data_IF_750359572299
#
_entry.id   IF_750359572299
#
_cell.length_a   1.000
_cell.length_b   1.000
_cell.length_c   1.000
_cell.angle_alpha   90.00
_cell.angle_beta   90.00
_cell.angle_gamma   90.00
#
_symmetry.space_group_name_H-M   'P 1'
#
loop_
_entity.id
_entity.type
_entity.pdbx_description
1 polymer ?
#
# COMPACT_ATOMS: atom_id res chain seq x y z
N UNK A 1 -27.85 22.72 16.68
CA UNK A 1 -26.80 23.52 15.52
C UNK A 1 -25.92 23.00 15.29
N UNK A 2 -25.61 22.15 14.23
CA UNK A 2 -24.86 21.40 14.09
C UNK A 2 -23.30 21.95 12.99
N UNK A 3 -22.30 21.76 14.04
CA UNK A 3 -20.77 22.79 13.56
C UNK A 3 -20.98 21.88 11.79
N UNK A 4 -20.69 22.51 11.02
CA UNK A 4 -20.94 22.16 9.65
C UNK A 4 -19.67 22.94 8.93
N UNK A 5 -18.64 23.83 9.53
CA UNK A 5 -17.88 24.63 9.33
C UNK A 5 -16.22 24.51 9.00
N UNK A 6 -15.91 22.79 9.65
CA UNK A 6 -14.15 22.45 9.67
C UNK A 6 -13.93 21.11 9.05
N UNK A 7 -15.33 20.66 8.16
CA UNK A 7 -14.92 19.28 7.38
C UNK A 7 -14.79 19.78 6.16
N UNK A 8 -15.07 21.07 5.51
CA UNK A 8 -15.23 21.10 4.18
C UNK A 8 -13.78 21.45 3.30
N UNK A 9 -13.07 21.71 3.84
CA UNK A 9 -11.45 22.02 3.21
C UNK A 9 -10.75 21.01 3.19
N UNK A 10 -10.91 19.93 4.11
CA UNK A 10 -10.05 18.59 4.37
C UNK A 10 -10.72 17.57 3.12
N UNK A 11 -12.30 17.68 3.05
CA UNK A 11 -12.91 17.10 2.04
C UNK A 11 -12.24 17.37 0.82
N UNK A 12 -12.58 18.81 -0.06
CA UNK A 12 -12.24 18.99 -1.28
C UNK A 12 -10.19 18.46 -1.26
N UNK A 13 -9.52 18.62 -0.76
CA UNK A 13 -8.10 18.42 -0.47
C UNK A 13 -7.46 16.62 -0.88
N UNK A 14 -8.68 15.87 -0.24
CA UNK A 14 -8.76 14.55 -0.49
C UNK A 14 -9.26 14.03 -1.62
N UNK A 15 -10.69 14.55 -2.14
CA UNK A 15 -10.47 14.23 -3.29
C UNK A 15 -9.70 15.01 -4.82
N UNK A 16 -9.48 16.01 -4.73
CA UNK A 16 -7.92 16.64 -5.39
C UNK A 16 -6.64 15.87 -5.71
N UNK A 17 -6.43 15.02 -4.26
CA UNK A 17 -5.45 13.88 -3.82
C UNK A 17 -5.78 13.12 -4.93
N UNK A 18 -7.16 12.55 -4.57
CA UNK A 18 -7.18 11.29 -5.39
C UNK A 18 -7.23 11.52 -6.97
N UNK A 19 -8.01 12.83 -7.63
CA UNK A 19 -8.20 13.17 -8.72
C UNK A 19 -6.82 12.81 -9.50
N UNK A 20 -5.82 13.78 -8.76
CA UNK A 20 -3.98 13.41 -8.73
C UNK A 20 -3.32 12.15 -8.95
N UNK A 21 -3.68 11.31 -8.19
CA UNK A 21 -2.91 10.28 -7.69
C UNK A 21 -3.92 9.26 -9.19
N UNK A 22 -4.98 9.26 -9.18
CA UNK A 22 -5.96 8.47 -10.67
C UNK A 22 -5.29 9.19 -11.71
N UNK A 23 -4.86 10.20 -12.41
CA UNK A 23 -5.12 10.94 -13.75
C UNK A 23 -3.74 11.05 -13.91
N UNK A 24 -2.46 11.32 -12.61
CA UNK A 24 -1.24 11.12 -13.54
C UNK A 24 -0.05 10.51 -12.95
N UNK A 25 0.84 9.91 -13.82
CA UNK A 25 1.94 9.24 -13.49
C UNK A 25 2.58 10.01 -12.24
N UNK A 26 3.31 9.04 -11.60
CA UNK A 26 4.40 9.44 -10.58
C UNK A 26 5.00 9.79 -10.97
N UNK A 27 5.78 10.10 -12.16
CA UNK A 27 7.12 10.66 -12.41
C UNK A 27 6.31 12.09 -12.83
N UNK A 28 5.31 12.40 -13.06
CA UNK A 28 4.70 14.04 -13.88
C UNK A 28 4.38 14.50 -12.39
N UNK A 29 3.64 13.70 -11.09
CA UNK A 29 3.54 14.01 -9.68
C UNK A 29 4.43 14.95 -8.94
N UNK A 30 5.71 13.69 -8.99
CA UNK A 30 7.27 14.25 -8.25
C UNK A 30 8.08 15.32 -9.46
N UNK A 31 7.64 15.32 -10.81
CA UNK A 31 8.16 16.48 -11.09
C UNK A 31 7.53 18.09 -10.79
N UNK A 32 6.14 17.89 -11.18
CA UNK A 32 5.20 18.85 -10.11
C UNK A 32 5.17 19.05 -9.39
N UNK A 33 6.30 18.44 -8.49
CA UNK A 33 5.88 19.18 -6.92
C UNK A 33 4.32 18.73 -5.60
N UNK A 34 4.09 17.99 -6.66
CA UNK A 34 2.42 17.24 -5.80
C UNK A 34 3.28 16.26 -4.76
N UNK A 35 4.19 15.74 -4.90
CA UNK A 35 4.92 14.85 -3.86
C UNK A 35 5.67 15.67 -2.65
N UNK A 36 6.00 16.23 -2.95
CA UNK A 36 6.91 17.24 -2.03
C UNK A 36 6.33 17.68 -0.63
N UNK A 37 6.89 17.95 0.37
CA UNK A 37 6.98 18.63 1.47
C UNK A 37 5.46 17.65 2.04
N UNK A 38 4.51 18.93 3.39
CA UNK A 38 4.15 18.50 3.81
C UNK A 38 2.30 18.86 3.00
N UNK A 39 2.33 19.13 2.35
CA UNK A 39 0.96 19.55 1.55
C UNK A 39 1.13 17.99 0.28
N UNK A 40 2.08 17.59 -0.20
CA UNK A 40 1.87 16.32 -1.08
C UNK A 40 1.62 15.33 -0.50
N UNK A 41 1.21 15.02 1.28
CA UNK A 41 0.39 14.17 1.90
C UNK A 41 -0.67 13.88 1.31
N UNK A 42 -1.64 14.62 0.82
CA UNK A 42 -2.63 14.62 -0.12
C UNK A 42 -3.30 13.64 -0.76
N UNK A 43 -1.66 13.44 -1.52
CA UNK A 43 -1.41 13.15 -2.55
C UNK A 43 -1.33 11.72 -2.26
N UNK A 44 -0.35 11.59 -1.94
CA UNK A 44 0.72 10.68 -1.37
C UNK A 44 -0.38 9.38 -0.96
N UNK A 45 -1.46 9.86 0.12
CA UNK A 45 -2.61 9.14 1.07
C UNK A 45 -3.68 8.51 0.16
N UNK A 46 -3.90 9.30 -1.57
CA UNK A 46 -4.36 8.42 -1.93
C UNK A 46 -3.92 7.78 -2.86
N UNK A 47 -2.27 7.30 -3.07
CA UNK A 47 -1.52 6.56 -3.95
C UNK A 47 -1.42 5.26 -3.25
N UNK A 48 -1.60 4.07 -4.48
CA UNK A 48 -1.48 2.92 -3.99
C UNK A 48 0.14 2.17 -3.65
N UNK A 49 0.63 1.24 -2.93
CA UNK A 49 1.78 0.51 -2.63
C UNK A 49 2.48 0.88 -3.60
N UNK A 50 2.29 0.40 -5.17
CA UNK A 50 2.90 0.23 -6.24
C UNK A 50 3.98 1.44 -6.44
N UNK A 51 2.46 2.92 -6.93
CA UNK A 51 3.09 3.97 -7.03
C UNK A 51 3.81 4.44 -6.37
N UNK A 52 3.46 4.18 -5.00
CA UNK A 52 4.69 4.66 -3.79
C UNK A 52 5.80 3.87 -4.02
N UNK A 53 5.75 2.84 -4.51
CA UNK A 53 7.22 2.43 -4.52
C UNK A 53 7.81 2.69 -5.40
N UNK A 54 7.13 3.04 -6.67
CA UNK A 54 7.47 3.74 -8.04
C UNK A 54 8.29 5.05 -7.72
N UNK A 55 7.74 5.68 -6.96
CA UNK A 55 8.04 7.17 -6.16
C UNK A 55 9.34 6.77 -5.69
N UNK A 56 9.39 5.81 -4.77
CA UNK A 56 10.78 6.18 -3.94
C UNK A 56 12.34 5.89 -5.15
N UNK A 57 12.06 5.67 -6.38
CA UNK A 57 12.97 5.25 -7.24
C UNK A 57 13.78 6.61 -8.12
N UNK A 58 12.70 7.93 -7.34
CA UNK A 58 12.80 9.17 -8.10
C UNK A 58 13.81 9.96 -6.62
N UNK A 59 13.83 8.82 -5.51
CA UNK A 59 14.31 9.44 -4.46
C UNK A 59 15.68 10.14 -4.24
N UNK A 60 15.82 11.85 -3.74
CA UNK A 60 17.16 12.30 -3.79
C UNK A 60 18.33 11.42 -3.24
N UNK A 61 17.95 10.58 -2.18
CA UNK A 61 18.39 9.70 -1.22
C UNK A 61 18.94 8.15 -1.40
N UNK A 62 18.57 7.86 -3.29
CA UNK A 62 18.81 6.79 -4.02
C UNK A 62 20.43 7.24 -4.49
N UNK A 63 20.99 7.98 -4.65
CA UNK A 63 22.17 8.71 -4.65
C UNK A 63 23.31 8.29 -3.90
N UNK A 64 23.18 8.40 -2.92
CA UNK A 64 24.30 8.63 -1.31
C UNK A 64 24.32 7.02 -1.15
N UNK A 65 25.71 6.72 -0.76
CA UNK A 65 26.59 5.75 -0.15
C UNK A 65 26.09 4.93 1.25
N UNK A 66 25.83 6.24 1.65
CA UNK A 66 25.47 6.06 3.07
C UNK A 66 23.94 6.27 3.84
N UNK A 67 23.70 5.08 3.87
CA UNK A 67 22.27 4.45 4.19
C UNK A 67 22.74 4.84 5.69
N UNK A 68 23.71 4.97 6.66
CA UNK A 68 23.95 5.04 7.98
C UNK A 68 23.31 6.58 8.15
N UNK A 69 23.36 7.58 7.17
CA UNK A 69 22.82 8.93 7.18
C UNK A 69 21.33 8.81 8.25
N UNK A 70 20.56 7.99 7.54
CA UNK A 70 19.09 7.67 8.19
C UNK A 70 18.75 7.22 9.45
N UNK A 71 20.10 6.58 9.98
CA UNK A 71 19.44 5.91 11.60
C UNK A 71 20.45 6.21 12.35
N UNK A 72 19.91 6.24 13.63
CA UNK A 72 20.51 5.96 14.68
C UNK A 72 21.81 5.40 14.42
N UNK A 73 23.31 5.82 14.88
CA UNK A 73 23.81 4.02 15.44
C UNK A 73 23.93 3.60 16.82
N UNK A 74 23.87 2.23 16.80
CA UNK A 74 23.71 1.92 18.27
C UNK A 74 24.30 2.50 19.30
N UNK A 75 25.72 2.94 19.16
CA UNK A 75 26.70 3.89 20.40
C UNK A 75 26.31 5.43 19.98
N UNK A 76 25.94 6.00 19.14
CA UNK A 76 26.00 7.40 19.07
C UNK A 76 24.80 8.25 20.27
N UNK A 77 25.21 8.93 20.85
CA UNK A 77 24.84 9.76 21.66
C UNK A 77 23.26 10.29 21.19
N UNK A 78 22.47 10.74 22.01
CA UNK A 78 21.34 11.09 21.41
C UNK A 78 21.50 12.35 21.12
N UNK A 79 22.47 14.06 21.55
CA UNK A 79 22.33 14.69 20.78
C UNK A 79 23.33 14.97 19.41
N UNK A 80 23.92 14.12 19.34
CA UNK A 80 24.55 13.73 18.06
C UNK A 80 23.95 13.49 16.83
N UNK A 81 23.10 12.54 17.49
CA UNK A 81 21.94 11.34 16.26
C UNK A 81 21.26 13.33 16.07
N UNK A 82 20.27 13.24 17.31
CA UNK A 82 19.58 14.97 16.89
C UNK A 82 20.64 15.99 15.98
N UNK A 83 21.70 16.35 15.97
CA UNK A 83 22.41 17.17 14.85
C UNK A 83 22.00 16.62 13.47
N UNK A 84 22.92 14.94 13.38
CA UNK A 84 23.04 14.73 12.12
C UNK A 84 21.60 14.10 11.40
N UNK A 85 20.78 13.55 12.11
CA UNK A 85 19.48 13.89 11.40
C UNK A 85 18.74 15.26 10.91
N UNK A 86 18.90 15.91 11.42
CA UNK A 86 18.51 17.47 10.81
C UNK A 86 19.34 17.52 9.52
N UNK A 87 20.52 17.70 9.63
CA UNK A 87 21.37 17.78 8.79
C UNK A 87 20.81 16.57 7.38
N UNK A 88 20.53 15.29 7.52
CA UNK A 88 20.04 14.47 6.75
C UNK A 88 18.84 14.82 5.93
N UNK A 89 18.15 15.57 6.93
CA UNK A 89 17.39 15.71 6.30
C UNK A 89 17.15 16.80 5.56
N UNK A 90 17.57 18.04 6.17
CA UNK A 90 17.78 18.98 4.84
C UNK A 90 18.52 18.53 3.96
N UNK A 91 19.49 17.70 3.62
CA UNK A 91 20.57 17.21 2.31
C UNK A 91 19.33 16.82 1.74
N UNK A 92 18.45 15.93 2.30
CA UNK A 92 17.82 14.74 1.29
C UNK A 92 16.44 14.60 1.46
N UNK A 93 16.13 14.84 2.25
CA UNK A 93 14.72 14.51 2.80
C UNK A 93 13.78 15.99 2.03
N UNK A 94 14.37 17.30 2.90
CA UNK A 94 13.55 18.38 2.38
C UNK A 94 13.48 18.96 0.90
N UNK A 95 14.50 18.55 -0.17
CA UNK A 95 14.63 18.83 -1.53
C UNK A 95 13.71 17.71 -2.19
N UNK A 96 13.50 16.75 -1.63
CA UNK A 96 13.19 15.46 -2.02
C UNK A 96 11.74 15.25 -2.84
N UNK A 97 11.82 15.36 -4.39
CA UNK A 97 10.68 15.30 -4.66
C UNK A 97 9.24 14.34 -4.10
N UNK A 98 9.69 13.28 -3.85
CA UNK A 98 8.38 12.04 -3.64
C UNK A 98 8.64 12.44 -1.91
N UNK A 99 9.27 13.08 -1.21
CA UNK A 99 9.47 13.42 0.35
C UNK A 99 7.92 12.68 0.70
N UNK A 100 7.04 12.86 0.71
CA UNK A 100 4.94 12.53 1.06
C UNK A 100 5.02 11.00 0.90
N UNK A 101 5.86 10.76 -0.29
CA UNK A 101 5.45 9.48 -0.43
C UNK A 101 5.79 8.66 0.08
N UNK A 102 7.62 8.88 0.34
CA UNK A 102 8.48 8.06 1.32
C UNK A 102 7.91 7.99 2.62
N UNK A 103 6.79 9.04 3.14
CA UNK A 103 6.51 9.19 4.16
C UNK A 103 5.34 8.70 4.44
N UNK A 104 4.33 8.22 3.17
CA UNK A 104 3.10 8.02 3.56
C UNK A 104 3.18 6.48 3.42
N UNK A 105 4.27 5.94 2.54
CA UNK A 105 4.77 4.39 2.51
C UNK A 105 5.64 4.14 4.07
N UNK A 106 6.19 4.66 4.58
CA UNK A 106 6.64 4.53 5.83
C UNK A 106 5.75 4.56 6.99
N UNK A 107 4.57 5.00 7.00
CA UNK A 107 3.41 4.97 7.77
C UNK A 107 2.61 3.85 7.62
N UNK A 108 2.59 3.17 6.16
CA UNK A 108 1.36 2.04 6.46
C UNK A 108 2.70 0.97 6.32
N UNK A 109 3.60 0.78 6.36
CA UNK A 109 4.69 -0.17 6.94
C UNK A 109 5.53 0.23 7.45
N UNK A 110 5.64 0.48 9.00
CA UNK A 110 6.34 0.86 9.83
C UNK A 110 7.51 -0.19 10.20
N UNK A 111 8.82 0.35 10.05
CA UNK A 111 9.98 -0.08 11.09
C UNK A 111 9.53 -0.52 12.30
N UNK A 112 10.34 -1.11 12.95
CA UNK A 112 10.14 -1.76 14.47
C UNK A 112 10.62 -0.15 15.30
N UNK A 113 10.36 -0.09 16.26
CA UNK A 113 10.41 2.05 16.70
C UNK A 113 12.07 1.61 17.09
N UNK A 114 12.64 0.83 17.25
CA UNK A 114 14.22 0.90 17.49
C UNK A 114 15.09 0.95 16.02
N UNK A 115 14.42 1.07 15.24
CA UNK A 115 14.74 0.95 13.43
C UNK A 115 14.32 1.83 12.41
N UNK A 116 13.80 2.79 13.57
CA UNK A 116 13.13 4.22 12.67
C UNK A 116 14.19 4.72 12.06
N UNK A 117 13.80 4.55 10.81
CA UNK A 117 15.13 5.88 10.15
C UNK A 117 13.97 6.80 9.75
N UNK A 118 15.16 8.14 9.48
CA UNK A 118 14.64 9.14 8.95
C UNK A 118 13.75 9.33 7.70
N UNK A 119 12.51 9.20 7.82
CA UNK A 119 11.78 8.80 6.18
C UNK A 119 10.92 10.46 5.77
N UNK A 120 11.01 10.87 4.38
CA UNK A 120 10.26 11.58 4.53
C UNK A 120 10.43 12.87 4.53
N UNK A 121 11.47 13.58 5.89
CA UNK A 121 11.90 14.51 6.26
C UNK A 121 10.74 14.44 7.74
N UNK A 122 10.12 13.38 8.10
CA UNK A 122 9.81 13.52 9.51
C UNK A 122 11.09 12.39 10.57
N UNK A 123 11.14 13.08 11.46
CA UNK A 123 11.48 12.35 12.55
C UNK A 123 11.24 11.10 12.88
N UNK A 124 11.49 10.16 13.51
CA UNK A 124 11.02 9.31 14.59
C UNK A 124 9.91 8.99 15.03
N UNK A 125 10.36 10.38 16.17
CA UNK A 125 9.06 10.39 17.03
C UNK A 125 7.55 11.19 16.44
N UNK A 126 8.40 12.01 15.46
CA UNK A 126 7.05 12.52 14.51
C UNK A 126 6.18 11.67 13.62
N UNK A 127 7.08 10.23 13.08
CA UNK A 127 6.56 9.43 12.29
C UNK A 127 5.64 8.39 13.86
N UNK A 128 6.00 7.92 14.86
CA UNK A 128 5.18 7.67 15.94
C UNK A 128 4.02 8.32 16.17
N UNK A 129 3.92 9.32 16.16
CA UNK A 129 2.93 10.26 16.34
C UNK A 129 1.68 10.47 15.16
N UNK A 130 2.15 10.96 13.80
CA UNK A 130 1.56 10.06 12.86
C UNK A 130 0.82 8.86 12.70
N UNK A 131 1.62 8.11 12.78
CA UNK A 131 1.19 6.90 13.13
C UNK A 131 0.34 6.81 13.68
N UNK A 132 0.09 6.84 14.79
CA UNK A 132 -0.72 6.67 15.77
C UNK A 132 -2.60 8.09 14.92
N UNK A 133 -2.12 8.96 14.99
CA UNK A 133 -3.24 10.03 14.54
C UNK A 133 -3.77 9.62 13.50
N UNK A 134 -3.51 8.58 12.70
CA UNK A 134 -3.75 8.10 11.51
C UNK A 134 -4.19 6.82 11.26
N UNK A 135 -3.81 6.17 12.67
CA UNK A 135 -3.93 4.52 12.56
C UNK A 135 -4.85 3.76 11.59
N UNK A 136 -6.24 4.46 11.93
CA UNK A 136 -7.50 3.79 11.23
C UNK A 136 -7.23 4.02 9.61
N UNK A 137 -6.93 5.18 9.03
CA UNK A 137 -6.57 5.58 7.80
C UNK A 137 -5.57 4.73 7.41
N UNK A 138 -4.64 4.15 7.68
CA UNK A 138 -3.33 3.75 7.13
C UNK A 138 -3.74 2.26 7.30
N UNK A 139 -4.95 1.91 8.19
CA UNK A 139 -5.02 0.98 8.32
C UNK A 139 -6.07 -0.14 6.98
N UNK A 140 -6.99 0.92 6.17
CA UNK A 140 -7.62 0.90 5.53
C UNK A 140 -6.98 0.97 4.14
N UNK A 141 -5.70 1.86 4.43
CA UNK A 141 -4.89 1.68 2.70
C UNK A 141 -4.23 0.46 2.73
N UNK A 142 -3.81 -0.18 3.85
CA UNK A 142 -2.85 -0.81 3.58
C UNK A 142 -3.47 -2.23 3.37
N UNK A 143 -4.98 -2.39 4.02
CA UNK A 143 -6.13 -3.59 3.49
C UNK A 143 -5.92 -3.20 2.16
N UNK A 144 -6.47 -1.96 1.63
CA UNK A 144 -6.50 -2.17 0.52
C UNK A 144 -5.69 -2.23 -0.61
N UNK A 145 -4.55 -1.98 -0.14
CA UNK A 145 -3.39 -2.73 -0.74
C UNK A 145 -3.23 -4.40 -0.69
N UNK A 146 -3.24 -4.84 0.39
CA UNK A 146 -3.23 -6.32 0.21
C UNK A 146 -4.29 -7.11 -0.47
N UNK A 147 -5.17 -6.22 -0.89
CA UNK A 147 -6.71 -7.05 -1.66
C UNK A 147 -6.40 -7.47 -2.79
N UNK A 148 -5.82 -6.74 -4.05
CA UNK A 148 -5.04 -7.53 -5.05
C UNK A 148 -4.48 -9.02 -4.92
N UNK A 149 -3.44 -8.95 -4.17
CA UNK A 149 -2.87 -10.10 -3.77
C UNK A 149 -3.85 -11.57 -3.34
N UNK A 150 -4.38 -10.81 -2.12
CA UNK A 150 -5.44 -11.71 -1.47
C UNK A 150 -6.76 -12.19 -2.48
N UNK A 151 -7.16 -11.48 -3.45
CA UNK A 151 -8.09 -11.65 -4.28
C UNK A 151 -6.95 -12.69 -5.42
N UNK A 152 -5.75 -12.81 -5.39
CA UNK A 152 -4.94 -13.62 -6.65
C UNK A 152 -5.05 -14.83 -6.19
N UNK A 153 -4.98 -14.81 -4.54
CA UNK A 153 -4.49 -16.12 -3.90
C UNK A 153 -6.13 -17.17 -3.88
N UNK A 154 -6.81 -16.45 -3.30
CA UNK A 154 -8.13 -17.12 -3.61
C UNK A 154 -8.56 -17.65 -4.69
N UNK A 155 -8.35 -17.27 -6.26
CA UNK A 155 -8.27 -17.44 -7.63
C UNK A 155 -7.98 -18.40 -7.84
N UNK A 156 -6.49 -18.74 -7.06
CA UNK A 156 -5.43 -19.95 -7.33
C UNK A 156 -6.40 -21.15 -6.46
N UNK A 157 -6.63 -20.72 -5.49
CA UNK A 157 -7.03 -22.06 -4.24
C UNK A 157 -8.26 -22.04 -4.87
N UNK A 158 -9.45 -21.71 -5.46
CA UNK A 158 -10.30 -22.16 -6.44
C UNK A 158 -10.30 -23.25 -7.42
N UNK A 159 -8.98 -22.52 -8.15
CA UNK A 159 -8.28 -23.18 -9.08
C UNK A 159 -8.22 -24.87 -8.74
N UNK A 160 -7.45 -24.75 -8.09
CA UNK A 160 -6.57 -26.03 -6.92
C UNK A 160 -7.64 -26.99 -6.68
N UNK A 161 -8.92 -26.41 -5.92
CA UNK A 161 -9.66 -27.04 -6.01
C UNK A 161 -10.59 -27.91 -7.03
N UNK A 162 -10.99 -27.02 -7.64
CA UNK A 162 -11.48 -27.85 -9.26
C UNK A 162 -10.46 -28.67 -9.50
N UNK A 163 -9.04 -28.42 -10.05
CA UNK A 163 -8.11 -29.32 -10.08
C UNK A 163 -8.21 -30.98 -9.59
N UNK A 164 -8.10 -30.91 -7.68
CA UNK A 164 -8.32 -32.19 -6.91
C UNK A 164 -9.58 -32.39 -6.83
N UNK A 165 -10.79 -31.92 -6.96
CA UNK A 165 -12.57 -32.59 -7.21
C UNK A 165 -11.78 -33.58 -8.19
N UNK A 166 -11.75 -32.66 -10.02
CA UNK A 166 -11.39 -33.61 -10.78
C UNK A 166 -10.87 -34.65 -11.00
N UNK A 167 -9.58 -34.56 -10.02
CA UNK A 167 -8.41 -35.74 -10.17
C UNK A 167 -9.43 -36.80 -9.79
N UNK A 168 -9.92 -36.54 -8.22
CA UNK A 168 -10.59 -37.25 -7.12
C UNK A 168 -11.98 -38.60 -7.70
N UNK A 169 -12.43 -37.71 -8.75
CA UNK A 169 -13.56 -37.97 -9.44
C UNK A 169 -13.78 -38.81 -10.53
N UNK A 170 -12.27 -39.02 -11.31
CA UNK A 170 -12.02 -40.25 -11.74
C UNK A 170 -11.62 -41.39 -11.94
N UNK A 171 -13.23 -42.28 -12.18
CA UNK A 171 -13.61 -43.50 -12.15
C UNK A 171 -15.11 -44.02 -12.38
N UNK A 172 -15.02 -44.75 -13.22
CA UNK A 172 -16.58 -45.76 -13.45
C UNK A 172 -16.65 -46.27 -12.51
N UNK A 173 -16.05 -46.65 -11.28
CA UNK A 173 -15.95 -47.72 -10.48
C UNK A 173 -17.01 -46.97 -9.30
N UNK A 174 -17.37 -46.03 -9.02
CA UNK A 174 -17.82 -45.17 -8.21
C UNK A 174 -19.20 -45.46 -8.17
N UNK A 175 -19.83 -45.79 -6.73
CA UNK A 175 -21.12 -46.04 -6.58
C UNK A 175 -22.25 -44.76 -7.30
N UNK A 176 -23.38 -44.79 -7.74
CA UNK A 176 -24.19 -43.90 -8.13
C UNK A 176 -24.55 -42.80 -7.42
N UNK A 177 -24.58 -43.22 -5.79
CA UNK A 177 -25.04 -42.33 -4.68
C UNK A 177 -23.56 -41.19 -5.06
N UNK A 178 -22.47 -41.58 -4.89
CA UNK A 178 -21.19 -40.90 -4.05
C UNK A 178 -20.88 -40.35 -5.52
N UNK A 179 -21.28 -41.13 -7.00
CA UNK A 179 -21.29 -39.67 -8.13
C UNK A 179 -22.10 -38.52 -8.00
N UNK A 180 -23.37 -38.91 -7.97
CA UNK A 180 -24.21 -37.36 -7.55
C UNK A 180 -23.49 -36.68 -6.53
N UNK A 181 -23.03 -36.97 -5.34
CA UNK A 181 -22.05 -36.27 -5.09
C UNK A 181 -20.87 -35.32 -5.13
N UNK A 182 -20.24 -36.15 -5.92
CA UNK A 182 -18.97 -35.71 -6.41
C UNK A 182 -19.58 -34.64 -7.58
N UNK A 183 -20.53 -34.95 -8.30
CA UNK A 183 -21.15 -34.04 -9.19
C UNK A 183 -21.37 -32.49 -8.61
N UNK A 184 -22.17 -32.82 -7.53
CA UNK A 184 -22.64 -31.55 -6.55
C UNK A 184 -21.22 -30.56 -6.10
N UNK A 185 -20.27 -31.32 -5.85
CA UNK A 185 -18.95 -30.84 -5.09
C UNK A 185 -18.77 -29.85 -6.52
N UNK A 186 -18.08 -30.71 -7.54
CA UNK A 186 -17.01 -29.99 -8.63
C UNK A 186 -18.11 -29.05 -9.07
N UNK A 187 -19.44 -28.64 -9.37
CA UNK A 187 -20.41 -28.00 -9.31
C UNK A 187 -20.43 -26.52 -9.14
N UNK A 188 -20.49 -26.86 -7.54
CA UNK A 188 -20.20 -25.66 -6.30
C UNK A 188 -18.78 -25.00 -6.65
N UNK A 189 -17.74 -26.05 -7.06
CA UNK A 189 -16.66 -25.37 -6.91
C UNK A 189 -15.99 -24.84 -8.40
N UNK A 190 -16.91 -25.84 -9.31
CA UNK A 190 -16.79 -24.05 -10.38
C UNK A 190 -17.39 -23.25 -10.49
N UNK A 191 -18.44 -23.36 -9.63
CA UNK A 191 -18.99 -22.04 -9.91
C UNK A 191 -18.48 -21.14 -8.84
N UNK A 192 -17.96 -21.62 -7.73
CA UNK A 192 -17.46 -20.93 -6.58
C UNK A 192 -15.80 -19.62 -7.54
N UNK A 193 -14.84 -20.58 -8.66
CA UNK A 193 -14.01 -20.60 -8.97
C UNK A 193 -15.21 -19.19 -10.15
N UNK A 194 -15.14 -19.33 -11.01
CA UNK A 194 -16.43 -18.60 -12.04
C UNK A 194 -16.49 -16.77 -11.20
N UNK A 195 -17.38 -17.00 -10.02
CA UNK A 195 -17.88 -16.13 -9.88
C UNK A 195 -16.79 -15.12 -9.13
N UNK A 196 -15.30 -15.94 -8.83
CA UNK A 196 -14.05 -14.88 -8.55
C UNK A 196 -13.32 -14.15 -9.68
N UNK A 197 -13.49 -15.00 -10.87
CA UNK A 197 -13.20 -14.92 -11.90
C UNK A 197 -14.25 -13.41 -12.27
N UNK A 198 -15.23 -13.50 -12.24
CA UNK A 198 -15.94 -12.63 -12.82
C UNK A 198 -15.52 -11.62 -11.77
N UNK A 199 -15.65 -11.20 -10.59
CA UNK A 199 -15.51 -10.22 -9.44
C UNK A 199 -14.37 -9.50 -10.27
N UNK A 200 -13.27 -10.06 -10.49
CA UNK A 200 -11.56 -10.10 -10.84
C UNK A 200 -11.74 -9.02 -12.54
N UNK A 201 -12.49 -9.67 -13.41
CA UNK A 201 -13.09 -8.89 -14.73
C UNK A 201 -14.00 -7.67 -14.45
N UNK A 202 -14.58 -7.31 -13.75
CA UNK A 202 -15.26 -6.94 -13.23
C UNK A 202 -14.44 -5.47 -12.95
N UNK A 203 -13.74 -5.73 -11.63
CA UNK A 203 -12.73 -4.88 -10.88
C UNK A 203 -11.92 -4.29 -11.86
N UNK A 204 -11.27 -5.38 -13.23
CA UNK A 204 -9.98 -4.86 -14.12
C UNK A 204 -10.35 -4.14 -15.30
N UNK A 205 -11.98 -3.90 -15.59
CA UNK A 205 -12.47 -3.09 -17.07
C UNK A 205 -12.60 -4.43 -17.93
N UNK A 206 -12.02 -6.15 -18.02
CA UNK A 206 -12.22 -7.11 -18.81
C UNK A 206 -14.15 -7.69 -18.87
N UNK A 207 -14.35 -6.92 -18.85
CA UNK A 207 -16.02 -7.51 -18.17
C UNK A 207 -16.69 -6.35 -19.62
N UNK A 208 -16.68 -6.07 -20.60
CA UNK A 208 -16.88 -5.25 -21.38
C UNK A 208 -17.80 -6.64 -22.86
#
# INVERSE_FOLDING_TARGET
>A
MTSMTADFPAQCATEIGRALADTYSVAVLADGGYLAGPDGQAVASQMREPQLREALLLGLCGGTNDVNAFYQRDEEPAEEWMTRRERTIAQYCAPCPVAAACLELALRYPEHSRDLAVRGGATEEMQLTLGKADHERLAKACALDARPAEQRVERLRAAREVSRLTQSHIGLSVKPDVRQTNHTELKAALAHRERLQGEYRRVTGWAA
#
